data_IF_869994345919
#
_entry.id   IF_869994345919
#
_cell.length_a   1.000
_cell.length_b   1.000
_cell.length_c   1.000
_cell.angle_alpha   90.00
_cell.angle_beta   90.00
_cell.angle_gamma   90.00
#
_symmetry.space_group_name_H-M   'P 1'
#
loop_
_entity.id
_entity.type
_entity.pdbx_description
1 polymer ?
#
# COMPACT_ATOMS: atom_id res chain seq x y z
N UNK A 1 -24.97 25.18 24.86
CA UNK A 1 -24.82 24.10 24.39
C UNK A 1 -24.01 23.76 23.70
N UNK A 2 -22.82 22.89 23.94
CA UNK A 2 -21.38 22.73 22.95
C UNK A 2 -21.71 22.40 21.47
N UNK A 3 -21.47 23.13 20.98
CA UNK A 3 -20.60 22.31 19.54
C UNK A 3 -19.62 22.11 19.70
N UNK A 4 -19.58 20.68 19.55
CA UNK A 4 -18.29 19.84 19.41
C UNK A 4 -17.70 20.10 18.35
N UNK A 5 -16.62 21.02 18.17
CA UNK A 5 -15.47 21.10 16.88
C UNK A 5 -15.43 19.68 16.17
N UNK A 6 -16.01 18.99 15.60
CA UNK A 6 -14.89 17.96 15.17
C UNK A 6 -14.11 18.63 14.25
N UNK A 7 -12.58 17.70 14.58
CA UNK A 7 -11.37 18.15 14.07
C UNK A 7 -11.26 17.04 13.29
N UNK A 8 -11.84 17.50 11.96
CA UNK A 8 -11.85 16.50 10.82
C UNK A 8 -10.19 16.04 11.03
N UNK A 9 -10.12 14.77 10.70
CA UNK A 9 -8.73 13.66 11.12
C UNK A 9 -7.80 14.79 10.21
N UNK A 10 -6.68 15.60 10.49
CA UNK A 10 -5.94 15.94 10.18
C UNK A 10 -4.69 15.50 9.38
N UNK A 11 -5.23 14.26 9.67
CA UNK A 11 -4.34 12.74 8.68
C UNK A 11 -5.28 12.22 7.24
N UNK A 12 -6.19 12.96 7.30
CA UNK A 12 -7.22 12.47 5.61
C UNK A 12 -7.05 13.69 4.79
N UNK A 13 -6.99 15.31 4.76
CA UNK A 13 -6.93 15.97 4.30
C UNK A 13 -5.62 16.33 3.60
N UNK A 14 -4.74 16.62 4.76
CA UNK A 14 -3.15 16.56 3.83
C UNK A 14 -2.98 15.13 3.06
N UNK A 15 -3.41 13.69 3.06
CA UNK A 15 -3.02 12.67 2.56
C UNK A 15 -4.17 13.03 1.08
N UNK A 16 -4.88 14.16 0.56
CA UNK A 16 -5.24 14.09 -0.32
C UNK A 16 -5.01 15.14 -1.50
N UNK A 17 -3.96 16.07 -0.75
CA UNK A 17 -3.91 17.42 -1.34
C UNK A 17 -1.88 17.41 -1.93
N UNK A 18 -0.96 16.25 -1.51
CA UNK A 18 0.35 16.36 -1.58
C UNK A 18 0.44 15.04 -2.09
N UNK A 19 0.55 14.58 -3.54
CA UNK A 19 0.95 12.98 -3.39
C UNK A 19 2.39 12.96 -3.26
N UNK A 20 3.23 13.59 -3.94
CA UNK A 20 4.35 13.54 -3.14
C UNK A 20 5.30 13.15 -1.95
N UNK A 21 4.10 13.65 -1.44
CA UNK A 21 4.73 14.32 0.28
C UNK A 21 4.37 12.33 0.71
N UNK A 22 3.77 11.60 0.13
CA UNK A 22 3.19 10.73 0.85
C UNK A 22 3.77 9.27 -0.24
N UNK A 23 4.89 9.57 -1.20
CA UNK A 23 6.12 8.37 -1.63
C UNK A 23 6.66 7.60 -0.75
N UNK A 24 6.72 6.37 -0.65
CA UNK A 24 6.64 5.50 0.00
C UNK A 24 8.47 5.84 0.80
N UNK A 25 8.85 6.30 2.07
CA UNK A 25 9.95 6.31 2.53
C UNK A 25 10.12 4.61 3.03
N UNK A 26 11.36 4.18 2.60
CA UNK A 26 11.87 3.10 2.56
C UNK A 26 13.14 3.23 3.63
N UNK A 27 13.50 2.25 4.21
CA UNK A 27 14.92 2.43 4.99
C UNK A 27 15.74 2.19 4.29
N UNK A 28 16.76 2.63 4.60
CA UNK A 28 18.80 2.10 3.92
C UNK A 28 18.45 0.78 4.81
N UNK A 29 19.33 -0.07 4.03
CA UNK A 29 20.00 -1.05 4.50
C UNK A 29 21.71 -0.62 4.79
N UNK A 30 22.54 -1.29 6.15
CA UNK A 30 23.64 -1.03 6.73
C UNK A 30 24.47 -0.75 4.98
N UNK A 31 23.87 -1.73 3.76
CA UNK A 31 25.12 -1.94 2.79
C UNK A 31 24.72 -0.94 1.48
N UNK A 32 23.75 0.14 2.11
CA UNK A 32 23.65 0.83 1.17
C UNK A 32 21.90 0.76 0.23
N UNK A 33 21.46 -0.43 0.26
CA UNK A 33 20.66 -1.25 0.03
C UNK A 33 19.45 -0.85 0.33
N UNK A 34 18.61 -0.47 -0.32
CA UNK A 34 16.53 -0.51 0.17
C UNK A 34 16.12 -1.43 1.16
N UNK A 35 15.34 -1.70 2.02
CA UNK A 35 14.76 -2.55 2.77
C UNK A 35 12.95 -1.86 2.66
N UNK A 36 12.05 -2.39 1.82
CA UNK A 36 10.76 -1.93 1.46
C UNK A 36 9.99 -2.18 2.35
N UNK A 37 10.22 -3.69 3.02
CA UNK A 37 9.69 -4.44 3.96
C UNK A 37 8.90 -3.56 5.29
N UNK A 38 9.30 -2.95 6.27
CA UNK A 38 9.03 -1.73 6.98
C UNK A 38 7.64 -0.77 6.78
N UNK A 39 8.03 -0.68 5.49
CA UNK A 39 6.78 0.04 4.90
C UNK A 39 5.60 -0.57 4.57
N UNK A 40 6.25 -1.80 4.08
CA UNK A 40 4.89 -2.36 3.41
C UNK A 40 4.11 -3.01 4.15
N UNK A 41 4.80 -3.61 5.50
CA UNK A 41 4.44 -4.45 6.56
C UNK A 41 3.57 -3.30 7.03
N UNK A 42 3.87 -2.03 7.36
CA UNK A 42 2.93 -0.91 7.73
C UNK A 42 1.99 -0.61 7.28
N UNK A 43 1.76 -0.55 5.97
CA UNK A 43 0.90 -0.68 4.90
C UNK A 43 -0.43 -1.61 5.27
N UNK A 44 0.44 -3.22 5.10
CA UNK A 44 -0.39 -4.23 5.23
C UNK A 44 -1.55 -4.05 6.71
N UNK A 45 -0.44 -4.03 7.53
CA UNK A 45 -1.22 -3.53 8.89
C UNK A 45 -2.36 -2.55 8.89
N UNK A 46 -2.08 -1.28 8.23
CA UNK A 46 -3.61 -0.60 8.15
C UNK A 46 -4.50 -1.28 7.35
N UNK A 47 -4.17 -1.79 6.36
CA UNK A 47 -5.28 -2.30 5.79
C UNK A 47 -5.79 -3.45 6.19
N UNK A 48 -5.36 -4.43 6.92
CA UNK A 48 -6.02 -5.37 7.86
C UNK A 48 -6.84 -4.49 9.37
N UNK A 49 -6.89 -3.82 9.37
CA UNK A 49 -7.87 -2.67 10.52
C UNK A 49 -9.27 -2.74 9.95
N UNK A 50 -8.59 -2.21 8.51
CA UNK A 50 -10.17 -2.13 7.64
C UNK A 50 -10.66 -2.52 6.66
N UNK A 51 -10.44 -4.05 6.68
CA UNK A 51 -10.51 -5.41 5.15
C UNK A 51 -12.04 -5.00 4.74
N UNK A 52 -12.84 -4.70 5.35
CA UNK A 52 -14.36 -3.86 4.57
C UNK A 52 -13.86 -3.21 3.89
N UNK A 53 -13.36 -1.93 3.44
CA UNK A 53 -13.13 -1.03 2.59
C UNK A 53 -12.03 -1.99 1.41
N UNK A 54 -11.46 -2.64 1.79
CA UNK A 54 -10.73 -3.27 0.57
C UNK A 54 -11.16 -4.20 -0.05
N UNK A 55 -12.43 -4.94 0.15
CA UNK A 55 -13.17 -5.85 -0.49
C UNK A 55 -12.94 -6.15 -2.03
N UNK A 56 -13.16 -4.71 -2.77
CA UNK A 56 -12.70 -5.26 -4.05
C UNK A 56 -11.21 -5.54 -4.19
N UNK A 57 -9.95 -5.10 -4.04
CA UNK A 57 -8.66 -5.68 -4.02
C UNK A 57 -8.51 -6.90 -3.27
N UNK A 58 -9.18 -7.33 -2.19
CA UNK A 58 -8.81 -8.65 -1.69
C UNK A 58 -9.45 -9.44 -2.52
N UNK A 59 -9.83 -9.96 -3.27
CA UNK A 59 -10.93 -10.73 -4.23
C UNK A 59 -9.50 -10.62 -5.61
N UNK A 60 -8.69 -11.66 -5.98
CA UNK A 60 -7.70 -12.33 -6.74
C UNK A 60 -8.30 -12.43 -8.09
N UNK A 61 -9.23 -12.31 -8.27
CA UNK A 61 -9.65 -12.55 -9.56
C UNK A 61 -10.65 -10.86 -10.37
N UNK A 62 -10.23 -10.05 -9.07
CA UNK A 62 -10.38 -8.40 -9.82
C UNK A 62 -9.09 -8.01 -10.15
N UNK A 63 -8.79 -7.21 -11.08
CA UNK A 63 -8.29 -6.75 -11.93
C UNK A 63 -7.22 -5.74 -10.85
N UNK A 64 -8.17 -5.04 -9.86
CA UNK A 64 -7.69 -4.37 -8.74
C UNK A 64 -6.27 -5.12 -8.04
N UNK A 65 -6.92 -6.23 -7.46
CA UNK A 65 -5.82 -6.72 -6.91
C UNK A 65 -4.45 -7.26 -7.32
N UNK A 66 -3.93 -6.66 -8.70
CA UNK A 66 -2.90 -6.44 -8.74
C UNK A 66 -2.13 -5.20 -8.48
N UNK A 67 -2.86 -4.77 -8.33
CA UNK A 67 -2.29 -3.07 -7.16
C UNK A 67 -1.69 -3.45 -5.95
N UNK A 68 -1.90 -4.57 -4.88
CA UNK A 68 -1.29 -4.64 -4.30
C UNK A 68 -0.34 -5.77 -4.26
N UNK A 69 0.41 -6.21 -5.87
CA UNK A 69 1.13 -7.27 -5.53
C UNK A 69 2.68 -6.60 -5.25
N UNK A 70 2.94 -5.16 -5.47
CA UNK A 70 4.04 -4.93 -5.33
C UNK A 70 4.69 -4.51 -4.22
N UNK A 71 2.98 -4.67 -3.20
CA UNK A 71 3.55 -4.47 -1.50
C UNK A 71 3.39 -5.63 -1.09
N UNK A 72 2.30 -6.73 -1.17
CA UNK A 72 2.50 -8.08 -0.41
C UNK A 72 3.28 -9.10 -0.79
N UNK A 73 4.22 -8.42 -1.73
CA UNK A 73 5.22 -9.53 -1.77
C UNK A 73 6.05 -9.17 -0.91
N UNK A 74 6.33 -8.24 0.09
CA UNK A 74 6.88 -7.88 1.05
C UNK A 74 6.22 -7.87 2.50
N UNK A 75 5.06 -8.57 2.25
CA UNK A 75 4.70 -8.98 3.74
C UNK A 75 4.88 -10.34 4.44
N UNK A 76 4.30 -10.33 5.60
CA UNK A 76 4.34 -11.87 6.24
C UNK A 76 3.16 -11.53 7.08
N UNK A 77 2.30 -12.44 7.27
CA UNK A 77 1.02 -12.43 8.05
C UNK A 77 1.48 -12.59 9.49
N UNK A 78 0.66 -13.18 10.31
CA UNK A 78 0.68 -12.89 11.95
C UNK A 78 1.44 -14.10 12.42
N UNK A 79 1.87 -14.94 11.29
CA UNK A 79 2.26 -16.19 11.78
C UNK A 79 4.06 -16.33 11.16
N UNK A 80 4.44 -14.93 10.62
CA UNK A 80 5.69 -14.62 9.94
C UNK A 80 5.38 -15.70 8.53
N UNK A 81 4.61 -16.12 7.44
CA UNK A 81 4.19 -16.24 6.34
C UNK A 81 4.46 -15.84 5.45
N UNK A 82 4.57 -15.71 4.11
CA UNK A 82 4.70 -14.30 3.16
C UNK A 82 3.31 -14.37 2.81
N UNK A 83 2.34 -13.71 2.28
CA UNK A 83 1.18 -12.73 2.49
C UNK A 83 0.83 -13.87 1.25
N UNK A 84 1.35 -13.84 -0.13
CA UNK A 84 1.45 -14.22 -1.29
C UNK A 84 2.03 -15.84 -1.48
N UNK A 85 2.18 -16.34 -0.58
CA UNK A 85 2.83 -17.41 -0.58
C UNK A 85 4.19 -17.64 -1.07
N UNK A 86 4.97 -19.34 -0.71
CA UNK A 86 6.41 -19.34 -0.95
C UNK A 86 6.92 -18.50 -2.17
N UNK A 87 7.70 -17.66 -2.23
CA UNK A 87 8.32 -17.32 -3.46
C UNK A 87 9.31 -18.28 -3.75
N UNK A 88 8.91 -18.37 -5.73
CA UNK A 88 9.93 -18.71 -6.37
C UNK A 88 11.32 -19.08 -5.98
N UNK A 89 11.60 -20.51 -5.58
CA UNK A 89 12.89 -20.13 -5.68
C UNK A 89 13.76 -20.06 -6.81
N UNK A 90 14.92 -19.51 -6.71
CA UNK A 90 15.92 -18.91 -7.83
C UNK A 90 16.78 -17.15 -7.71
N UNK A 91 17.87 -17.17 -8.61
CA UNK A 91 18.78 -15.96 -9.04
C UNK A 91 17.53 -15.10 -8.88
N UNK A 92 16.74 -15.36 -9.98
CA UNK A 92 15.88 -14.02 -10.64
C UNK A 92 15.30 -13.61 -9.77
N UNK A 93 14.22 -14.08 -8.89
CA UNK A 93 13.47 -13.95 -7.87
C UNK A 93 13.84 -13.34 -6.88
N UNK A 94 15.04 -13.95 -6.42
CA UNK A 94 16.16 -12.99 -5.42
C UNK A 94 16.25 -11.79 -5.53
N UNK A 95 16.71 -11.66 -7.10
CA UNK A 95 16.88 -10.66 -7.30
C UNK A 95 16.17 -8.69 -7.78
N UNK A 96 14.96 -10.25 -7.94
CA UNK A 96 14.10 -8.85 -8.63
C UNK A 96 13.12 -8.23 -7.35
N UNK A 97 13.41 -8.79 -5.62
CA UNK A 97 12.74 -8.72 -4.85
C UNK A 97 13.56 -8.13 -4.06
N UNK A 98 14.91 -8.10 -4.57
CA UNK A 98 15.90 -7.48 -3.91
C UNK A 98 15.78 -5.99 -4.70
N UNK A 99 16.18 -5.97 -5.89
CA UNK A 99 16.34 -4.56 -6.12
C UNK A 99 15.18 -4.06 -7.38
N UNK A 100 13.64 -4.67 -7.60
CA UNK A 100 12.85 -3.90 -8.57
C UNK A 100 11.84 -4.04 -8.40
N UNK A 101 11.05 -5.11 -7.63
CA UNK A 101 9.66 -4.98 -7.12
C UNK A 101 9.26 -4.03 -6.02
N UNK A 102 10.21 -3.36 -5.55
CA UNK A 102 9.89 -2.02 -4.82
C UNK A 102 9.33 -0.36 -5.49
N UNK A 103 10.05 -0.50 -6.96
CA UNK A 103 10.43 0.42 -7.62
C UNK A 103 8.35 0.60 -8.22
N UNK A 104 7.50 -0.69 -8.58
CA UNK A 104 6.29 -0.54 -8.33
C UNK A 104 5.47 0.32 -7.81
N UNK A 105 6.30 0.19 -6.57
CA UNK A 105 5.02 0.81 -4.99
C UNK A 105 4.73 2.13 -5.98
N UNK A 106 5.73 3.20 -6.14
CA UNK A 106 5.76 4.03 -6.29
C UNK A 106 4.86 4.46 -7.24
N UNK A 107 4.43 3.47 -8.12
CA UNK A 107 3.18 3.83 -9.67
C UNK A 107 1.78 3.20 -8.94
N UNK A 108 1.93 2.02 -7.48
CA UNK A 108 0.63 1.98 -7.69
C UNK A 108 0.14 2.25 -6.40
N UNK A 109 0.89 3.29 -5.57
CA UNK A 109 0.16 4.17 -4.52
C UNK A 109 -0.68 4.67 -4.42
N UNK A 110 -0.58 6.00 -5.62
CA UNK A 110 -1.16 7.03 -6.57
C UNK A 110 -2.61 5.91 -6.89
N UNK A 111 -2.52 5.12 -7.82
CA UNK A 111 -3.45 4.29 -8.36
C UNK A 111 -4.40 4.26 -7.33
N UNK A 112 -4.24 3.11 -6.29
CA UNK A 112 -4.56 2.84 -4.86
C UNK A 112 -5.62 4.13 -4.95
N UNK A 113 -4.62 5.08 -4.46
CA UNK A 113 -5.50 6.46 -3.55
C UNK A 113 -6.94 6.37 -4.93
N UNK A 114 -6.23 6.89 -6.06
CA UNK A 114 -7.37 7.14 -7.11
C UNK A 114 -8.69 6.31 -7.09
N UNK A 115 -8.76 4.78 -7.17
CA UNK A 115 -9.66 3.96 -6.80
C UNK A 115 -10.30 4.16 -5.55
N UNK A 116 -9.87 4.62 -4.49
CA UNK A 116 -11.02 5.26 -3.00
C UNK A 116 -11.03 6.62 -3.30
N UNK A 117 -10.27 7.34 -3.78
CA UNK A 117 -10.82 8.73 -3.83
C UNK A 117 -12.74 9.22 -4.40
N UNK A 118 -13.85 9.28 -3.53
CA UNK A 118 -15.28 9.28 -3.76
C UNK A 118 -15.40 10.73 -4.20
N UNK A 119 -14.74 11.31 -4.66
CA UNK A 119 -15.17 12.96 -5.15
C UNK A 119 -14.94 13.17 -6.48
N UNK A 120 -14.51 11.96 -7.43
CA UNK A 120 -14.40 11.87 -8.90
C UNK A 120 -16.26 11.55 -9.76
N UNK A 121 -17.29 11.07 -8.63
CA UNK A 121 -18.29 10.75 -9.02
C UNK A 121 -19.13 12.04 -8.88
N UNK A 122 -19.00 13.29 -8.23
CA UNK A 122 -19.65 14.56 -8.65
C UNK A 122 -19.47 15.15 -10.32
N UNK A 123 -19.87 14.08 -10.85
CA UNK A 123 -20.25 14.91 -12.58
C UNK A 123 -21.69 15.60 -12.42
N UNK A 124 -21.87 16.68 -12.15
CA UNK A 124 -23.17 17.46 -12.67
C UNK A 124 -23.87 16.87 -13.60
N UNK A 125 -25.34 16.28 -13.12
CA UNK A 125 -26.32 17.09 -14.21
C UNK A 125 -26.69 18.08 -14.27
#
# INVERSE_FOLDING_TARGET
MIRSRNAPNRINDTFFNRPQEYAPRFVEKPDGGIDPRPWCQGFYAAMNLNLRDWKPMLNRGDIHHGLLLPILIYCVDKKGQPVLGKPRMGADTAHFLANEAYLDIALVVPAIKELFDPTRYTTTE
#
